data_IF_986553956019
#
_entry.id   IF_986553956019
#
_cell.length_a   1.000
_cell.length_b   1.000
_cell.length_c   1.000
_cell.angle_alpha   90.00
_cell.angle_beta   90.00
_cell.angle_gamma   90.00
#
_symmetry.space_group_name_H-M   'P 1'
#
loop_
_entity.id
_entity.type
_entity.pdbx_description
1 polymer ?
#
# COMPACT_ATOMS: atom_id res chain seq x y z
N UNK A 1 -18.04 8.53 1.89
CA UNK A 1 -18.16 6.61 1.78
C UNK A 1 -19.46 6.07 1.82
N UNK A 2 -19.57 5.55 0.90
CA UNK A 2 -20.46 4.65 0.60
C UNK A 2 -20.82 3.03 0.63
N UNK A 3 -21.68 2.81 1.58
CA UNK A 3 -21.19 1.55 2.11
C UNK A 3 -22.71 0.31 1.90
N UNK A 4 -22.30 -0.49 1.17
CA UNK A 4 -23.41 -2.03 0.76
C UNK A 4 -23.11 -3.23 1.83
N UNK A 5 -23.66 -3.86 2.68
CA UNK A 5 -23.89 -4.34 3.22
C UNK A 5 -24.21 -5.83 2.63
N UNK A 6 -23.71 -6.83 2.43
CA UNK A 6 -23.51 -8.31 2.66
C UNK A 6 -23.46 -9.31 3.93
N UNK A 7 -23.95 -9.45 4.69
CA UNK A 7 -24.66 -9.99 5.83
C UNK A 7 -23.87 -9.45 7.08
N UNK A 8 -22.30 -9.88 6.54
CA UNK A 8 -21.62 -9.07 7.50
C UNK A 8 -19.99 -8.76 6.85
N UNK A 9 -20.17 -8.45 6.09
CA UNK A 9 -19.46 -7.55 4.95
C UNK A 9 -19.50 -6.26 4.31
N UNK A 10 -18.81 -5.76 4.34
CA UNK A 10 -18.80 -3.98 3.69
C UNK A 10 -18.09 -3.00 2.69
N UNK A 11 -19.12 -3.33 1.57
CA UNK A 11 -17.42 -2.68 0.43
C UNK A 11 -17.76 -1.13 0.54
N UNK A 12 -16.18 -1.20 0.50
CA UNK A 12 -16.02 0.63 0.53
C UNK A 12 -15.33 0.94 -0.48
N UNK A 13 -15.42 2.51 -0.94
CA UNK A 13 -15.30 3.42 -2.35
C UNK A 13 -14.22 4.77 -1.36
N UNK A 14 -13.09 4.68 -2.23
CA UNK A 14 -12.22 5.36 -1.16
C UNK A 14 -12.19 6.57 -2.56
N UNK A 15 -11.65 7.83 -1.85
CA UNK A 15 -11.70 9.21 -2.84
C UNK A 15 -10.50 9.11 -3.61
N UNK A 16 -9.49 8.08 -3.34
CA UNK A 16 -8.32 7.26 -4.76
C UNK A 16 -9.23 6.37 -5.38
N UNK A 17 -10.35 6.13 -5.60
CA UNK A 17 -10.96 5.10 -6.58
C UNK A 17 -10.71 3.45 -6.00
N UNK A 18 -9.96 3.69 -5.06
CA UNK A 18 -9.66 2.15 -4.71
C UNK A 18 -11.27 1.40 -4.00
N UNK A 19 -11.51 0.19 -4.19
CA UNK A 19 -12.56 -0.06 -3.59
C UNK A 19 -12.12 -2.03 -3.02
N UNK A 20 -12.77 -1.58 -1.59
CA UNK A 20 -12.19 -3.11 -1.14
C UNK A 20 -13.26 -3.60 -0.41
N UNK A 21 -13.47 -4.37 -0.10
CA UNK A 21 -14.21 -5.61 0.59
C UNK A 21 -13.90 -5.38 2.07
N UNK A 22 -14.52 -4.99 3.22
CA UNK A 22 -14.05 -5.28 4.53
C UNK A 22 -15.28 -6.34 5.58
N UNK A 23 -14.27 -7.53 6.15
CA UNK A 23 -15.17 -8.00 6.87
C UNK A 23 -15.65 -7.47 8.17
N UNK A 24 -16.68 -6.93 8.77
CA UNK A 24 -17.31 -6.03 9.93
C UNK A 24 -16.76 -6.37 10.97
N UNK A 25 -16.72 -7.98 11.32
CA UNK A 25 -16.01 -8.96 12.61
C UNK A 25 -14.73 -8.27 12.71
N UNK A 26 -13.94 -8.51 11.85
CA UNK A 26 -12.37 -8.82 11.85
C UNK A 26 -11.90 -7.01 11.63
N UNK A 27 -12.84 -5.73 11.45
CA UNK A 27 -12.76 -4.91 10.81
C UNK A 27 -10.94 -5.00 9.86
N UNK A 28 -11.20 -5.72 9.31
CA UNK A 28 -10.16 -5.53 8.24
C UNK A 28 -10.33 -6.11 6.92
N UNK A 29 -10.00 -5.78 5.63
CA UNK A 29 -10.21 -5.57 4.32
C UNK A 29 -9.58 -7.24 4.14
N UNK A 30 -10.68 -7.79 3.48
CA UNK A 30 -10.32 -9.19 2.68
C UNK A 30 -10.43 -9.02 1.26
N UNK A 31 -10.68 -8.22 0.70
CA UNK A 31 -10.23 -8.27 -0.50
C UNK A 31 -10.09 -6.65 -1.31
N UNK A 32 -9.18 -6.36 -1.99
CA UNK A 32 -9.26 -4.74 -2.60
C UNK A 32 -9.13 -5.08 -4.36
N UNK A 33 -9.88 -4.69 -4.89
CA UNK A 33 -10.70 -4.15 -6.25
C UNK A 33 -9.58 -3.01 -7.15
N UNK A 34 -8.93 -3.42 -8.33
CA UNK A 34 -8.30 -2.24 -8.62
C UNK A 34 -8.80 -2.26 -10.23
N UNK A 35 -9.08 -1.20 -10.92
CA UNK A 35 -9.71 -1.31 -12.62
C UNK A 35 -7.78 -0.79 -12.71
N UNK A 36 -7.72 -1.42 -14.36
CA UNK A 36 -6.75 -0.83 -14.93
C UNK A 36 -6.54 0.41 -15.08
N UNK A 37 -5.10 0.50 -15.42
CA UNK A 37 -4.48 2.18 -15.16
C UNK A 37 -5.70 3.12 -16.16
N UNK A 38 -6.34 2.45 -17.21
CA UNK A 38 -6.56 3.42 -18.11
C UNK A 38 -8.21 3.57 -17.62
N UNK A 39 -8.99 3.15 -16.42
CA UNK A 39 -9.98 3.39 -15.82
C UNK A 39 -9.85 3.60 -14.60
N UNK A 40 -10.95 4.56 -14.07
CA UNK A 40 -11.49 4.99 -12.81
C UNK A 40 -12.37 4.40 -12.68
N UNK A 41 -13.31 3.80 -11.25
CA UNK A 41 -14.08 4.05 -10.74
C UNK A 41 -14.71 5.82 -10.83
N UNK A 42 -16.02 4.89 -10.84
CA UNK A 42 -16.82 6.85 -10.82
C UNK A 42 -17.01 6.92 -8.87
N UNK A 43 -16.61 8.51 -9.11
CA UNK A 43 -16.74 9.52 -7.83
C UNK A 43 -16.95 8.64 -6.32
N UNK A 44 -16.47 8.48 -5.74
CA UNK A 44 -17.17 7.59 -4.12
C UNK A 44 -18.43 8.21 -3.82
N UNK A 45 -18.98 8.94 -4.09
CA UNK A 45 -20.80 9.62 -3.55
C UNK A 45 -21.34 8.82 -4.70
N UNK A 46 -20.86 8.73 -5.99
CA UNK A 46 -22.10 8.16 -7.26
C UNK A 46 -21.58 6.28 -7.44
N UNK A 47 -20.67 5.70 -6.74
CA UNK A 47 -20.20 4.34 -7.51
C UNK A 47 -21.43 3.42 -8.12
N UNK A 48 -21.08 3.09 -9.31
CA UNK A 48 -21.87 2.15 -9.93
C UNK A 48 -21.65 0.64 -9.80
N UNK A 49 -22.02 0.10 -8.96
CA UNK A 49 -21.51 -1.44 -8.70
C UNK A 49 -22.72 -1.71 -8.28
N UNK A 50 -22.44 -3.61 -8.51
CA UNK A 50 -23.52 -4.53 -7.94
C UNK A 50 -22.75 -5.57 -7.70
N UNK A 51 -23.02 -7.01 -6.67
CA UNK A 51 -22.12 -7.59 -6.23
C UNK A 51 -23.90 -8.70 -5.93
N UNK A 52 -23.22 -9.92 -6.77
CA UNK A 52 -23.93 -11.08 -6.73
C UNK A 52 -23.80 -12.02 -5.59
N UNK A 53 -24.28 -12.57 -4.58
CA UNK A 53 -24.10 -13.61 -3.16
C UNK A 53 -23.80 -14.83 -3.90
N UNK A 54 -24.92 -15.05 -5.03
CA UNK A 54 -24.88 -16.72 -5.28
C UNK A 54 -23.79 -17.51 -6.02
N UNK A 55 -23.26 -16.12 -6.96
CA UNK A 55 -22.12 -16.42 -7.72
C UNK A 55 -20.56 -15.69 -7.40
N UNK A 56 -21.02 -15.39 -5.86
CA UNK A 56 -19.83 -14.50 -5.40
C UNK A 56 -19.02 -13.93 -6.22
N UNK A 57 -19.57 -12.60 -6.45
CA UNK A 57 -18.57 -11.48 -7.50
C UNK A 57 -19.25 -10.10 -7.43
N UNK A 58 -18.20 -9.30 -7.84
CA UNK A 58 -18.43 -8.17 -8.15
C UNK A 58 -18.56 -7.36 -9.36
N UNK A 59 -20.15 -6.51 -9.84
CA UNK A 59 -19.35 -6.29 -10.92
C UNK A 59 -19.73 -4.50 -10.88
N UNK A 60 -18.55 -3.71 -11.18
CA UNK A 60 -17.76 -2.94 -10.72
C UNK A 60 -17.76 -2.15 -12.76
N UNK A 61 -18.53 -1.01 -12.21
CA UNK A 61 -18.19 -0.02 -13.81
C UNK A 61 -16.95 0.56 -13.52
N UNK A 62 -16.26 1.02 -14.59
CA UNK A 62 -14.94 2.00 -14.25
C UNK A 62 -15.28 2.39 -15.87
N UNK A 63 -14.90 4.46 -15.92
CA UNK A 63 -14.87 4.57 -16.93
C UNK A 63 -13.69 4.95 -17.34
N UNK A 64 -13.41 5.46 -18.58
CA UNK A 64 -11.83 5.32 -18.94
C UNK A 64 -11.59 6.99 -18.71
N UNK A 65 -10.50 7.05 -18.46
CA UNK A 65 -9.99 8.11 -17.77
C UNK A 65 -9.22 8.93 -19.11
N UNK A 66 -10.24 9.85 -19.22
CA UNK A 66 -10.08 11.06 -20.62
C UNK A 66 -8.04 11.17 -20.11
N UNK A 67 -7.34 11.27 -21.50
CA UNK A 67 -6.04 11.91 -21.18
C UNK A 67 -6.17 13.29 -21.41
N UNK A 68 -4.77 14.02 -20.71
CA UNK A 68 -5.41 15.56 -20.58
C UNK A 68 -5.25 16.26 -21.99
N UNK A 69 -5.08 15.76 -23.32
CA UNK A 69 -4.63 16.39 -23.64
C UNK A 69 -6.30 16.41 -25.20
N UNK A 70 -7.16 15.69 -24.66
CA UNK A 70 -8.35 16.07 -25.09
C UNK A 70 -9.45 17.10 -24.89
N UNK A 71 -9.06 18.23 -25.81
CA UNK A 71 -9.81 19.74 -25.86
C UNK A 71 -10.93 19.79 -26.17
N UNK A 72 -11.52 18.44 -25.83
CA UNK A 72 -13.77 18.38 -25.88
C UNK A 72 -14.00 17.94 -25.87
N UNK A 73 -14.60 18.02 -24.62
CA UNK A 73 -15.34 17.30 -23.26
C UNK A 73 -16.81 16.50 -23.91
N UNK A 74 -17.12 17.03 -24.88
CA UNK A 74 -18.92 16.75 -25.79
C UNK A 74 -18.93 15.09 -25.89
N UNK A 75 -17.86 14.52 -25.83
CA UNK A 75 -18.39 12.81 -25.71
C UNK A 75 -18.89 12.13 -24.20
N UNK A 76 -19.80 11.75 -24.06
CA UNK A 76 -19.72 10.59 -22.96
C UNK A 76 -18.90 9.60 -22.51
N UNK A 77 -18.10 9.56 -21.31
CA UNK A 77 -16.89 9.14 -21.16
C UNK A 77 -17.27 7.58 -21.76
N UNK A 78 -16.76 6.62 -22.45
CA UNK A 78 -17.07 4.99 -22.66
C UNK A 78 -16.50 4.33 -21.04
N UNK A 79 -17.48 3.63 -20.58
CA UNK A 79 -17.91 2.71 -19.68
C UNK A 79 -17.58 1.36 -19.74
N UNK A 80 -17.11 0.75 -19.05
CA UNK A 80 -16.53 -0.54 -18.91
C UNK A 80 -16.75 -1.27 -17.66
N UNK A 81 -17.60 -2.85 -17.82
CA UNK A 81 -17.82 -3.11 -16.91
C UNK A 81 -17.07 -4.48 -16.07
N UNK A 82 -16.39 -4.64 -14.99
CA UNK A 82 -15.42 -5.18 -14.52
C UNK A 82 -16.09 -6.07 -13.31
N UNK A 83 -15.82 -7.31 -13.80
CA UNK A 83 -16.01 -8.36 -12.95
C UNK A 83 -15.07 -9.23 -12.23
N UNK A 84 -15.59 -9.16 -10.69
CA UNK A 84 -14.00 -9.55 -10.29
C UNK A 84 -14.73 -10.94 -9.13
N UNK A 85 -14.74 -12.32 -9.34
CA UNK A 85 -14.78 -13.44 -8.59
C UNK A 85 -13.92 -13.40 -7.41
N UNK A 86 -14.85 -13.44 -6.12
CA UNK A 86 -14.15 -13.71 -5.14
C UNK A 86 -13.11 -15.07 -5.18
N UNK A 87 -13.89 -16.27 -5.83
CA UNK A 87 -13.73 -17.45 -5.68
C UNK A 87 -12.25 -17.63 -6.84
N UNK A 88 -11.72 -16.27 -7.76
CA UNK A 88 -10.59 -16.97 -8.32
C UNK A 88 -9.47 -16.18 -7.64
N UNK A 89 -9.24 -15.81 -6.43
CA UNK A 89 -7.94 -15.23 -5.44
C UNK A 89 -8.21 -16.24 -4.79
N UNK A 90 -6.87 -16.73 -4.28
CA UNK A 90 -6.40 -17.23 -2.73
C UNK A 90 -5.79 -16.41 -2.57
N UNK A 91 -7.39 -15.93 -1.40
CA UNK A 91 -7.29 -14.92 0.12
C UNK A 91 -6.00 -15.52 0.83
N UNK A 92 -4.94 -15.97 0.77
CA UNK A 92 -4.16 -16.09 1.78
C UNK A 92 -2.54 -15.78 1.36
N UNK A 93 -2.15 -15.53 -0.01
CA UNK A 93 -0.84 -15.03 -0.20
C UNK A 93 -0.91 -13.36 -0.72
N UNK A 94 -1.50 -12.60 -1.64
CA UNK A 94 -1.77 -11.38 -1.86
C UNK A 94 -1.59 -10.38 -0.85
N UNK A 95 -1.87 -10.14 0.26
CA UNK A 95 -1.78 -9.27 1.17
C UNK A 95 -0.73 -9.41 1.92
N UNK A 96 0.29 -9.19 1.94
CA UNK A 96 1.85 -8.85 3.37
C UNK A 96 0.62 -9.15 4.40
N UNK A 97 1.02 -10.17 5.85
CA UNK A 97 0.51 -10.40 6.86
C UNK A 97 1.12 -8.91 7.46
N UNK A 98 -0.10 -7.82 7.73
CA UNK A 98 -0.22 -6.86 8.18
C UNK A 98 1.40 -6.71 8.75
N UNK A 99 2.26 -6.14 9.26
CA UNK A 99 2.67 -6.01 10.06
C UNK A 99 2.33 -5.52 11.61
N UNK A 100 2.33 -5.88 12.18
CA UNK A 100 1.57 -5.79 13.71
C UNK A 100 1.87 -4.29 14.14
N UNK A 101 1.08 -3.09 13.33
CA UNK A 101 1.45 -2.10 13.14
C UNK A 101 0.63 -1.44 14.72
N UNK A 102 1.51 -0.75 15.88
CA UNK A 102 0.68 -0.39 16.88
C UNK A 102 -0.27 0.50 16.80
N UNK A 103 -1.75 0.58 17.49
CA UNK A 103 -3.01 1.28 17.43
C UNK A 103 -2.60 2.26 17.45
N UNK A 104 -1.52 3.15 17.68
CA UNK A 104 -1.58 4.17 18.12
C UNK A 104 -0.08 4.89 17.22
N UNK A 105 -0.20 5.80 16.89
CA UNK A 105 0.78 6.60 16.08
C UNK A 105 1.81 6.57 16.68
N UNK A 106 2.89 6.52 16.16
CA UNK A 106 4.75 6.00 16.71
C UNK A 106 5.14 7.16 17.41
N UNK A 107 4.48 8.69 17.08
CA UNK A 107 4.77 9.43 18.13
C UNK A 107 4.39 9.75 19.63
N UNK A 108 3.15 8.79 19.57
CA UNK A 108 2.13 8.04 20.80
C UNK A 108 3.22 7.50 22.22
N UNK A 109 3.50 6.54 21.38
CA UNK A 109 4.09 5.47 22.24
C UNK A 109 5.07 5.83 23.18
N UNK A 110 5.43 5.54 24.09
CA UNK A 110 6.57 5.49 25.12
C UNK A 110 7.77 5.07 24.12
N UNK A 111 9.13 5.61 24.89
CA UNK A 111 10.21 5.50 24.47
C UNK A 111 10.58 4.27 24.21
N UNK A 112 10.84 3.17 25.33
CA UNK A 112 10.61 1.75 25.36
C UNK A 112 9.96 1.11 24.07
N UNK A 113 8.58 1.23 23.94
CA UNK A 113 7.89 0.81 22.91
C UNK A 113 8.33 1.32 21.56
N UNK A 114 8.81 2.47 21.36
CA UNK A 114 9.47 2.52 20.09
C UNK A 114 10.99 1.74 19.74
N UNK A 115 11.67 1.60 20.83
CA UNK A 115 12.90 1.23 21.01
C UNK A 115 12.79 -0.47 20.06
N UNK A 116 11.24 -0.88 20.54
CA UNK A 116 11.36 -2.48 20.88
C UNK A 116 10.68 -2.82 19.23
N UNK A 117 10.12 -1.74 18.59
CA UNK A 117 9.21 -1.38 17.23
C UNK A 117 10.87 -1.68 16.37
N UNK A 118 11.26 -0.50 16.57
CA UNK A 118 12.82 -0.23 15.64
C UNK A 118 13.87 -1.94 16.01
N UNK A 119 13.82 -2.27 17.61
CA UNK A 119 14.69 -3.87 16.72
C UNK A 119 13.99 -4.61 16.64
N UNK A 120 12.57 -4.71 16.48
CA UNK A 120 11.80 -6.50 15.69
C UNK A 120 11.77 -5.46 14.11
N UNK A 121 11.92 -4.79 13.91
CA UNK A 121 11.75 -4.84 12.22
C UNK A 121 13.24 -5.05 12.02
N UNK A 122 14.60 -4.40 12.59
CA UNK A 122 15.51 -4.61 12.14
C UNK A 122 16.04 -6.13 12.29
N UNK A 123 15.59 -6.72 13.08
CA UNK A 123 15.68 -8.18 13.79
C UNK A 123 15.12 -9.14 12.66
N UNK A 124 13.81 -8.59 11.86
CA UNK A 124 12.95 -9.44 10.90
C UNK A 124 13.51 -8.87 9.58
N UNK A 125 14.72 -7.86 8.91
CA UNK A 125 15.42 -7.30 8.14
C UNK A 125 16.70 -8.46 8.13
N UNK A 126 17.21 -9.15 9.18
CA UNK A 126 18.45 -9.65 9.54
C UNK A 126 19.19 -10.82 8.73
N UNK A 127 17.97 -11.47 7.76
CA UNK A 127 17.63 -12.57 6.98
C UNK A 127 18.59 -12.29 5.40
N UNK A 128 17.65 -11.05 4.91
CA UNK A 128 17.57 -10.36 3.74
C UNK A 128 19.22 -9.51 3.91
N UNK A 129 19.48 -9.02 5.22
CA UNK A 129 21.11 -8.46 5.41
C UNK A 129 22.14 -10.08 5.64
N UNK A 130 22.22 -10.56 5.89
CA UNK A 130 22.94 -12.07 6.26
C UNK A 130 23.07 -12.28 4.74
N UNK A 131 21.97 -12.43 3.67
CA UNK A 131 22.60 -12.78 2.95
C UNK A 131 23.47 -12.29 2.10
N UNK A 132 22.88 -10.57 2.06
CA UNK A 132 24.25 -9.62 0.88
C UNK A 132 25.17 -9.86 1.50
N UNK A 133 25.18 -10.06 3.16
CA UNK A 133 26.89 -10.12 3.62
C UNK A 133 27.57 -11.59 3.09
N UNK A 134 26.55 -12.59 2.52
CA UNK A 134 27.54 -13.84 1.87
C UNK A 134 27.37 -13.62 0.99
N UNK A 135 26.46 -12.93 -0.19
CA UNK A 135 27.23 -12.81 -1.15
C UNK A 135 28.59 -11.98 -1.47
N UNK A 136 28.68 -10.99 -0.76
CA UNK A 136 29.75 -10.31 -0.94
C UNK A 136 31.33 -10.98 0.32
N UNK A 137 31.64 -10.56 -0.57
CA UNK A 137 33.66 -10.97 -0.05
C UNK A 137 33.80 -10.00 1.29
N UNK A 138 34.16 -10.47 2.05
CA UNK A 138 34.15 -10.13 3.34
C UNK A 138 35.02 -8.96 3.72
N UNK A 139 36.26 -8.89 2.36
CA UNK A 139 37.10 -7.41 2.21
C UNK A 139 36.14 -6.83 1.85
N UNK A 140 35.49 -6.66 0.93
CA UNK A 140 34.68 -5.59 0.11
C UNK A 140 33.43 -4.79 0.85
N UNK A 141 33.01 -5.90 2.07
CA UNK A 141 32.08 -5.53 2.56
C UNK A 141 32.41 -4.35 3.62
N UNK A 142 33.71 -4.89 4.07
CA UNK A 142 34.54 -4.19 5.43
C UNK A 142 34.87 -2.61 4.28
N UNK A 143 35.66 -2.27 3.29
CA UNK A 143 35.98 -1.55 2.52
C UNK A 143 34.89 -0.19 2.15
N UNK A 144 33.28 -1.28 1.86
CA UNK A 144 32.33 -0.44 1.63
C UNK A 144 31.77 0.61 3.25
N UNK A 145 31.63 -0.55 4.55
CA UNK A 145 31.19 0.30 5.57
C UNK A 145 32.47 1.43 6.09
N UNK A 146 33.51 1.53 5.60
CA UNK A 146 34.60 2.18 5.73
C UNK A 146 34.70 3.57 4.98
N UNK A 147 34.13 3.46 3.55
CA UNK A 147 33.19 4.44 2.45
C UNK A 147 32.46 5.12 3.64
N UNK A 148 31.22 4.63 3.80
CA UNK A 148 29.78 5.32 4.15
C UNK A 148 30.53 5.97 5.40
N UNK A 149 31.51 5.13 6.76
CA UNK A 149 31.13 5.41 7.94
C UNK A 149 32.73 7.59 7.33
N UNK A 150 33.28 7.14 6.89
CA UNK A 150 33.91 8.16 6.30
C UNK A 150 33.13 9.37 5.26
N UNK A 151 32.15 9.15 4.76
CA UNK A 151 31.20 9.74 4.10
C UNK A 151 30.45 10.72 4.99
N UNK A 152 29.69 9.87 6.25
CA UNK A 152 28.99 10.40 7.03
C UNK A 152 29.81 11.72 8.21
N UNK A 153 31.08 11.55 8.50
CA UNK A 153 32.10 11.76 9.30
C UNK A 153 32.32 13.37 7.85
N UNK A 154 32.55 13.10 7.01
CA UNK A 154 32.78 14.47 5.73
C UNK A 154 31.53 15.36 5.62
N UNK A 155 30.88 14.80 5.79
CA UNK A 155 29.15 15.27 6.22
C UNK A 155 28.89 16.60 7.08
N UNK A 156 29.16 15.78 8.33
CA UNK A 156 29.09 15.90 9.66
C UNK A 156 30.05 16.97 9.62
N UNK A 157 31.09 17.46 9.26
CA UNK A 157 32.15 18.50 8.89
C UNK A 157 31.39 19.46 8.37
N UNK A 158 30.97 19.32 7.32
CA UNK A 158 30.56 20.21 6.30
C UNK A 158 29.36 21.14 6.67
N UNK A 159 28.50 20.83 7.54
CA UNK A 159 27.09 20.87 8.44
C UNK A 159 27.95 21.99 9.62
N UNK A 160 28.46 21.16 10.03
CA UNK A 160 29.27 22.12 11.04
C UNK A 160 30.27 23.58 10.03
N UNK A 161 30.60 23.24 9.58
CA UNK A 161 31.18 24.56 8.42
C UNK A 161 30.04 25.50 8.14
N UNK A 162 28.60 24.98 7.98
CA UNK A 162 28.10 26.16 7.23
C UNK A 162 27.39 26.75 8.03
N UNK A 163 27.34 26.75 9.72
CA UNK A 163 27.13 27.09 10.86
C UNK A 163 27.89 28.52 11.09
N UNK A 164 29.00 28.20 10.86
CA UNK A 164 29.85 29.28 10.85
C UNK A 164 30.44 30.65 10.15
N UNK A 165 29.05 30.85 8.94
CA UNK A 165 29.13 31.83 7.91
C UNK A 165 27.62 32.72 8.88
#
# INVERSE_FOLDING_TARGET
LNVSILLLQVLIFSWDGTVSLMNTDTSQAVYCFCTPPSHAVAPSWQPVFTVDSVNCCLLLRGDEQQQEDDLFPDKATPSTIFLFDFNSYPLKEAFPKKPDLPLKPLQELQWIERCNIFLRDRSRSLPERQQVLLEMEEQEYWDCLQAQAAAMDNEREKVKGEKKQ
#
